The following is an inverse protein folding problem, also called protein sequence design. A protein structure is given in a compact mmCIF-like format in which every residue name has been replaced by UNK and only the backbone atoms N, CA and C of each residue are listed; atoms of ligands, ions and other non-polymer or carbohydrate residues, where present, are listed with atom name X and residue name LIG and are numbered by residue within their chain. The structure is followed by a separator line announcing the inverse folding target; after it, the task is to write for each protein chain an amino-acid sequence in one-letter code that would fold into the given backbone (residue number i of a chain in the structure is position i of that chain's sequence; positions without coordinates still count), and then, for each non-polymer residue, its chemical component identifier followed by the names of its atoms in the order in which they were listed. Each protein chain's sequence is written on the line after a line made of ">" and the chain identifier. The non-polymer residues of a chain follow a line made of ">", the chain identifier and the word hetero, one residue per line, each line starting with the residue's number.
data_IF_859125183869
#
_entry.id   IF_859125183869
#
_cell.length_a   1.000
_cell.length_b   1.000
_cell.length_c   1.000
_cell.angle_alpha   90.00
_cell.angle_beta   90.00
_cell.angle_gamma   90.00
#
_symmetry.space_group_name_H-M   'P 1'
#
loop_
_entity.id
_entity.type
_entity.pdbx_description
1 polymer ?
#
# COMPACT_ATOMS: atom_id res chain seq x y z
N UNK A 1 31.70 48.10 -40.40
CA UNK A 1 32.30 47.68 -39.44
C UNK A 1 32.04 46.61 -39.04
N UNK A 2 32.27 45.90 -39.66
CA UNK A 2 32.00 44.27 -38.98
C UNK A 2 33.32 43.63 -38.27
N UNK A 3 32.75 43.37 -36.69
CA UNK A 3 33.80 42.65 -36.22
C UNK A 3 33.70 41.20 -36.24
N UNK A 4 34.73 40.79 -36.51
CA UNK A 4 34.46 39.05 -36.48
C UNK A 4 35.27 38.64 -35.53
N UNK A 5 34.15 37.94 -34.73
CA UNK A 5 34.79 37.38 -33.45
C UNK A 5 35.44 35.97 -33.72
N UNK A 6 36.72 36.32 -33.52
CA UNK A 6 37.32 35.27 -33.67
C UNK A 6 37.24 34.08 -32.41
N UNK A 7 36.96 33.00 -32.82
CA UNK A 7 36.64 31.70 -32.21
C UNK A 7 37.67 30.78 -31.70
N UNK A 8 38.13 31.16 -30.81
CA UNK A 8 39.78 30.52 -30.45
C UNK A 8 39.17 29.20 -29.95
N UNK A 9 39.69 28.37 -31.05
CA UNK A 9 39.81 26.65 -31.30
C UNK A 9 40.64 26.00 -30.31
N UNK A 10 40.42 25.67 -28.68
CA UNK A 10 40.99 24.84 -28.11
C UNK A 10 41.21 23.86 -28.42
N UNK A 11 42.79 23.50 -29.04
CA UNK A 11 43.14 21.93 -28.97
C UNK A 11 42.16 20.77 -27.88
N UNK A 12 41.75 19.87 -28.18
CA UNK A 12 40.90 18.76 -27.49
C UNK A 12 42.05 17.95 -26.75
N UNK A 13 42.49 18.13 -25.34
CA UNK A 13 42.75 17.39 -24.96
C UNK A 13 42.80 15.97 -25.08
N UNK A 14 43.44 15.10 -24.38
CA UNK A 14 43.17 13.64 -24.65
C UNK A 14 42.82 13.49 -23.37
N UNK A 15 43.66 13.77 -22.28
CA UNK A 15 42.89 13.82 -20.53
C UNK A 15 41.33 14.59 -20.77
N UNK A 16 41.40 15.67 -21.07
CA UNK A 16 39.75 16.25 -21.43
C UNK A 16 38.36 15.15 -21.49
N UNK A 17 38.62 14.13 -22.95
CA UNK A 17 37.86 13.01 -23.08
C UNK A 17 38.14 12.14 -22.41
N UNK A 18 39.34 12.00 -21.44
CA UNK A 18 39.39 10.94 -20.63
C UNK A 18 38.19 11.15 -19.13
N UNK A 19 38.54 12.31 -18.87
CA UNK A 19 37.79 13.00 -17.86
C UNK A 19 36.46 13.09 -18.09
N UNK A 20 36.12 13.25 -19.29
CA UNK A 20 34.54 13.40 -19.80
C UNK A 20 33.97 12.22 -19.96
N UNK A 21 34.62 11.06 -20.39
CA UNK A 21 34.26 9.75 -20.38
C UNK A 21 34.21 9.54 -19.00
N UNK A 22 35.08 9.64 -17.90
CA UNK A 22 34.70 9.49 -16.60
C UNK A 22 33.74 10.09 -15.74
N UNK A 23 33.27 10.83 -15.71
CA UNK A 23 32.35 11.70 -15.42
C UNK A 23 31.35 11.14 -16.05
N UNK A 24 30.60 11.04 -17.22
CA UNK A 24 29.67 10.23 -18.16
C UNK A 24 29.41 8.58 -17.51
N UNK A 25 30.05 8.40 -17.65
CA UNK A 25 30.12 7.12 -16.90
C UNK A 25 29.54 6.68 -15.17
N UNK A 26 29.99 7.53 -14.68
CA UNK A 26 30.09 8.04 -13.31
C UNK A 26 28.35 8.26 -13.18
N UNK A 27 27.68 9.25 -14.28
CA UNK A 27 26.36 9.94 -14.09
C UNK A 27 25.57 8.69 -14.60
N UNK A 28 25.82 7.68 -15.42
CA UNK A 28 25.08 6.80 -16.10
C UNK A 28 25.07 5.82 -15.19
N UNK A 29 25.92 5.06 -13.79
CA UNK A 29 26.06 4.38 -12.91
C UNK A 29 24.84 4.93 -11.65
N UNK A 30 25.10 6.30 -11.57
CA UNK A 30 24.37 6.82 -10.62
C UNK A 30 22.39 6.86 -11.22
N UNK A 31 22.29 7.56 -12.11
CA UNK A 31 20.87 7.39 -13.05
C UNK A 31 20.16 5.76 -12.94
N UNK A 32 21.03 5.09 -13.35
CA UNK A 32 20.24 3.67 -13.57
C UNK A 32 19.93 3.00 -11.76
N UNK A 33 21.27 3.31 -10.62
CA UNK A 33 20.72 3.02 -9.42
C UNK A 33 19.32 3.76 -8.91
N UNK A 34 19.27 4.92 -9.28
CA UNK A 34 18.01 5.70 -8.81
C UNK A 34 17.07 5.27 -9.58
N UNK A 35 17.24 5.24 -10.32
CA UNK A 35 15.67 4.53 -11.50
C UNK A 35 15.20 2.99 -11.15
N UNK A 36 16.18 2.43 -10.77
CA UNK A 36 16.23 1.12 -10.17
C UNK A 36 15.67 0.73 -8.68
N UNK A 37 16.19 1.77 -8.19
CA UNK A 37 15.06 1.77 -6.56
C UNK A 37 13.93 2.54 -6.56
N UNK A 38 13.73 3.50 -7.57
CA UNK A 38 12.17 4.60 -7.61
C UNK A 38 11.21 2.94 -8.52
N UNK A 39 11.86 1.96 -9.08
CA UNK A 39 11.17 1.16 -9.57
C UNK A 39 10.59 -0.05 -8.80
N UNK A 40 11.49 -0.37 -7.87
CA UNK A 40 11.25 -1.30 -6.86
C UNK A 40 10.05 -0.67 -5.85
N UNK A 41 10.01 0.94 -5.60
CA UNK A 41 9.13 1.49 -4.47
C UNK A 41 8.31 1.52 -4.80
N UNK A 42 8.01 1.39 -6.35
CA UNK A 42 6.83 2.11 -7.01
C UNK A 42 5.97 0.62 -6.88
N UNK A 43 6.58 -0.50 -6.95
CA UNK A 43 5.85 -1.76 -7.32
C UNK A 43 5.74 -2.47 -5.69
N UNK A 44 6.24 -1.91 -4.86
CA UNK A 44 5.91 -1.75 -3.33
C UNK A 44 4.69 -1.26 -2.98
N UNK A 45 4.77 0.28 -3.52
CA UNK A 45 3.76 0.70 -3.16
C UNK A 45 2.33 0.14 -3.38
N UNK A 46 2.61 -0.04 -5.15
CA UNK A 46 1.39 -0.66 -5.44
C UNK A 46 0.89 -2.21 -4.77
N UNK A 47 1.79 -3.30 -4.43
CA UNK A 47 0.83 -4.17 -3.18
C UNK A 47 0.45 -3.09 -2.11
N UNK A 48 0.62 -2.40 -1.07
CA UNK A 48 0.59 -1.79 -0.28
C UNK A 48 -1.10 -1.35 -0.42
N UNK A 49 -0.97 -0.76 -1.65
CA UNK A 49 -2.63 0.05 -2.31
C UNK A 49 -3.75 -1.36 -2.40
N UNK A 50 -2.63 -2.43 -2.93
CA UNK A 50 -3.84 -3.72 -3.01
C UNK A 50 -4.26 -4.47 -2.06
N UNK A 51 -3.11 -4.20 -0.83
CA UNK A 51 -3.68 -5.06 0.21
C UNK A 51 -4.47 -3.99 1.11
N UNK A 52 -4.53 -2.86 0.72
CA UNK A 52 -5.36 -1.67 1.63
C UNK A 52 -6.90 -1.84 1.03
N UNK A 53 -7.21 -2.24 -0.25
CA UNK A 53 -8.52 -2.22 -0.92
C UNK A 53 -8.92 -3.75 -1.10
N UNK A 54 -8.23 -4.94 -0.40
CA UNK A 54 -8.85 -5.84 0.36
C UNK A 54 -9.20 -5.46 1.39
N UNK A 55 -8.46 -5.07 2.54
CA UNK A 55 -8.51 -4.20 3.80
C UNK A 55 -9.97 -3.29 3.37
N UNK A 56 -10.05 -2.75 3.00
CA UNK A 56 -11.50 -1.97 2.46
C UNK A 56 -12.55 -2.86 1.96
N UNK A 57 -12.42 -3.08 1.25
CA UNK A 57 -13.52 -4.60 0.72
C UNK A 57 -14.02 -5.58 1.80
N UNK A 58 -13.34 -5.49 2.74
CA UNK A 58 -13.36 -6.10 3.78
C UNK A 58 -14.33 -5.41 5.19
N UNK A 59 -13.57 -4.74 4.91
CA UNK A 59 -15.00 -3.84 6.16
C UNK A 59 -15.62 -3.71 5.40
N UNK A 60 -15.89 -2.96 4.60
CA UNK A 60 -17.41 -2.75 4.01
C UNK A 60 -18.38 -3.46 4.14
N UNK A 61 -18.03 -4.85 3.62
CA UNK A 61 -18.17 -6.17 3.88
C UNK A 61 -19.07 -6.47 5.34
N UNK A 62 -18.36 -6.31 5.95
CA UNK A 62 -18.62 -6.46 7.52
C UNK A 62 -19.86 -5.18 8.03
N UNK A 63 -19.31 -4.03 7.41
CA UNK A 63 -20.32 -3.21 8.01
C UNK A 63 -21.70 -2.92 7.28
N UNK A 64 -22.11 -3.51 5.75
CA UNK A 64 -22.96 -3.80 5.60
C UNK A 64 -23.60 -4.99 6.12
N UNK A 65 -23.21 -6.19 6.35
CA UNK A 65 -23.88 -7.23 7.43
C UNK A 65 -24.23 -6.85 8.46
N UNK A 66 -23.56 -5.83 9.09
CA UNK A 66 -23.03 -6.25 10.62
C UNK A 66 -22.12 -6.96 10.90
N UNK A 67 -21.64 -6.45 12.41
CA UNK A 67 -20.75 -7.16 13.58
C UNK A 67 -20.75 -8.47 13.87
N UNK A 68 -22.74 -8.56 14.14
CA UNK A 68 -22.94 -9.57 15.10
C UNK A 68 -23.12 -10.55 14.39
N UNK A 69 -24.28 -10.43 12.92
CA UNK A 69 -24.20 -11.31 12.12
C UNK A 69 -22.39 -12.05 11.19
N UNK A 70 -22.05 -11.32 11.15
CA UNK A 70 -20.36 -11.80 10.94
C UNK A 70 -19.87 -12.95 11.63
N UNK A 71 -20.20 -12.37 12.59
CA UNK A 71 -19.03 -13.19 13.95
C UNK A 71 -20.06 -14.74 14.14
N UNK A 72 -21.66 -15.14 14.16
CA UNK A 72 -22.20 -15.79 13.35
C UNK A 72 -22.07 -16.55 12.34
N UNK A 73 -21.92 -16.03 11.25
CA UNK A 73 -21.49 -16.51 10.09
C UNK A 73 -19.51 -17.52 9.91
N UNK A 74 -18.96 -16.70 11.31
CA UNK A 74 -17.69 -17.59 11.20
C UNK A 74 -16.52 -17.72 10.67
N UNK A 75 -16.85 -16.98 9.52
CA UNK A 75 -16.00 -16.57 8.07
C UNK A 75 -15.13 -15.30 8.38
N UNK A 76 -13.96 -15.88 9.46
CA UNK A 76 -12.88 -15.13 9.59
C UNK A 76 -11.55 -15.31 8.98
N UNK A 77 -11.28 -16.09 7.79
CA UNK A 77 -10.33 -15.76 6.87
C UNK A 77 -10.93 -16.16 5.50
N UNK A 78 -9.82 -15.69 4.45
CA UNK A 78 -9.95 -16.51 3.19
C UNK A 78 -8.53 -15.82 2.51
N UNK A 79 -8.67 -16.14 1.26
CA UNK A 79 -7.72 -15.86 -0.03
C UNK A 79 -8.57 -15.52 -1.50
N UNK A 80 -7.91 -14.01 -1.81
CA UNK A 80 -7.95 -13.18 -2.88
C UNK A 80 -6.92 -13.80 -3.59
N UNK A 81 -7.21 -14.84 -4.98
CA UNK A 81 -6.17 -14.86 -5.58
C UNK A 81 -6.61 -14.25 -7.25
N UNK A 82 -7.42 -12.93 -7.11
CA UNK A 82 -7.66 -12.19 -8.07
C UNK A 82 -6.20 -11.57 -8.47
N UNK A 83 -5.50 -10.74 -7.62
CA UNK A 83 -4.32 -10.10 -7.69
C UNK A 83 -3.21 -10.96 -7.58
N UNK A 84 -2.03 -11.30 -8.45
CA UNK A 84 -0.57 -12.10 -7.65
C UNK A 84 -0.26 -10.77 -7.11
N UNK A 85 0.44 -11.03 -5.70
CA UNK A 85 0.72 -13.19 -5.87
C UNK A 85 -0.50 -13.78 -4.76
N UNK A 86 -1.67 -13.30 -4.75
CA UNK A 86 -2.22 -13.80 -3.44
C UNK A 86 -2.12 -13.08 -2.27
N UNK A 87 -3.10 -12.46 -1.59
CA UNK A 87 -3.42 -11.89 -0.67
C UNK A 87 -4.65 -13.10 0.24
N UNK A 88 -3.94 -13.41 1.34
CA UNK A 88 -4.65 -13.93 2.66
C UNK A 88 -4.97 -12.60 3.39
N UNK A 89 -6.25 -13.37 3.54
CA UNK A 89 -7.15 -12.23 4.97
C UNK A 89 -7.29 -12.63 5.66
N UNK A 90 -7.46 -12.11 6.78
CA UNK A 90 -7.92 -12.77 8.22
C UNK A 90 -8.32 -11.75 9.33
N UNK A 91 -9.72 -12.17 9.76
CA UNK A 91 -10.34 -10.86 10.76
C UNK A 91 -10.39 -11.39 12.11
N UNK A 92 -9.84 -10.61 13.14
CA UNK A 92 -10.12 -10.84 14.49
C UNK A 92 -11.27 -9.93 15.04
N UNK A 93 -12.12 -10.75 16.14
CA UNK A 93 -13.32 -9.72 16.70
C UNK A 93 -13.30 -10.13 18.25
N UNK A 94 -12.43 -8.59 18.73
CA UNK A 94 -12.97 -8.87 19.92
C UNK A 94 -13.85 -7.89 21.16
N UNK A 95 -14.30 -8.43 21.78
CA UNK A 95 -15.49 -7.68 22.56
C UNK A 95 -14.87 -6.69 23.54
N UNK A 96 -15.28 -5.13 23.58
CA UNK A 96 -14.16 -4.30 24.46
C UNK A 96 -15.20 -4.34 26.07
N UNK A 97 -16.68 -4.85 25.49
CA UNK A 97 -17.24 -5.08 27.20
C UNK A 97 -17.97 -3.81 27.48
N UNK A 98 -18.01 -2.80 26.34
CA UNK A 98 -18.56 -1.61 26.28
C UNK A 98 -20.08 -1.49 24.96
N UNK A 99 -21.15 -0.95 25.48
CA UNK A 99 -22.49 -0.91 24.46
C UNK A 99 -22.25 -1.69 23.09
N UNK A 100 -21.64 -2.93 23.70
CA UNK A 100 -21.95 -3.51 22.23
C UNK A 100 -21.01 -3.39 20.83
N UNK A 101 -19.70 -2.60 21.67
CA UNK A 101 -18.92 -2.31 20.91
C UNK A 101 -17.59 -3.64 20.32
N UNK A 102 -17.38 -3.82 19.37
CA UNK A 102 -16.62 -4.67 18.94
C UNK A 102 -14.84 -4.24 18.33
N UNK A 103 -13.87 -4.77 18.92
CA UNK A 103 -12.76 -4.22 18.33
C UNK A 103 -12.19 -5.22 17.09
N UNK A 104 -12.36 -5.04 15.67
CA UNK A 104 -11.94 -5.47 14.07
C UNK A 104 -10.46 -5.45 13.76
N UNK A 105 -10.12 -6.27 13.83
CA UNK A 105 -8.43 -6.37 13.59
C UNK A 105 -8.59 -6.89 12.13
N UNK A 106 -8.19 -6.79 10.55
CA UNK A 106 -8.00 -7.12 9.60
C UNK A 106 -6.79 -7.06 9.39
N UNK A 107 -6.07 -8.48 8.93
CA UNK A 107 -4.90 -8.87 8.55
C UNK A 107 -4.92 -8.85 7.75
N UNK A 108 -4.11 -8.30 5.87
CA UNK A 108 -3.52 -9.01 5.08
C UNK A 108 -2.26 -9.42 4.97
N UNK A 109 -2.01 -10.45 4.42
CA UNK A 109 -0.62 -11.53 4.24
C UNK A 109 -0.55 -11.86 2.93
N UNK A 110 0.75 -11.46 2.27
CA UNK A 110 1.50 -11.97 1.03
C UNK A 110 2.39 -11.86 0.98
N UNK A 111 2.87 -12.85 0.30
CA UNK A 111 4.60 -13.08 -0.39
C UNK A 111 5.00 -12.32 -1.48
N UNK A 112 6.07 -11.11 -0.95
CA UNK A 112 6.75 -10.72 -2.06
C UNK A 112 8.19 -10.86 -2.57
N UNK A 113 8.75 -11.97 -3.25
CA UNK A 113 9.82 -11.99 -3.61
C UNK A 113 10.37 -13.31 -2.54
N UNK A 114 9.58 -14.65 -1.76
CA UNK A 114 9.82 -14.94 -0.40
C UNK A 114 10.04 -14.54 0.60
N UNK A 115 9.45 -13.30 0.47
CA UNK A 115 9.52 -12.24 2.07
C UNK A 115 7.76 -12.08 2.35
N UNK A 116 7.48 -13.07 3.50
CA UNK A 116 6.02 -12.48 3.91
C UNK A 116 6.16 -10.73 4.28
N UNK A 117 4.57 -10.53 3.71
CA UNK A 117 4.52 -9.03 4.32
C UNK A 117 3.32 -9.12 4.50
N UNK A 118 3.07 -8.10 5.80
CA UNK A 118 1.82 -7.55 6.28
C UNK A 118 1.44 -6.74 6.38
N UNK A 119 0.03 -6.09 6.49
CA UNK A 119 -1.17 -5.48 6.77
C UNK A 119 -1.78 -5.46 8.25
N UNK A 120 -1.80 -4.52 8.87
CA UNK A 120 -2.72 -5.06 10.34
C UNK A 120 -3.52 -3.54 10.27
N UNK A 121 -4.95 -3.75 10.18
CA UNK A 121 -5.92 -2.54 10.22
C UNK A 121 -6.75 -2.70 11.10
N UNK A 122 -6.57 -2.26 12.34
CA UNK A 122 -8.11 -2.00 13.90
C UNK A 122 -8.85 -1.05 13.48
N UNK A 123 -9.96 -1.13 13.72
CA UNK A 123 -11.00 -0.46 13.54
C UNK A 123 -12.24 -0.62 14.79
N UNK A 124 -12.75 0.00 15.28
CA UNK A 124 -14.20 0.06 16.17
C UNK A 124 -15.33 -0.12 15.19
N UNK A 125 -16.05 -1.16 15.56
CA UNK A 125 -17.47 -1.58 14.94
C UNK A 125 -18.42 -1.43 16.12
N UNK A 126 -19.51 -0.79 15.47
CA UNK A 126 -20.79 -0.88 17.27
C UNK A 126 -21.26 -1.81 16.36
N UNK A 127 -22.08 -3.11 17.19
CA UNK A 127 -23.10 -4.30 16.79
C UNK A 127 -24.31 -3.39 17.29
N UNK A 128 -25.43 -4.48 16.58
CA UNK A 128 -26.51 -3.58 16.48
C UNK A 128 -27.28 -3.48 17.59
N UNK A 129 -27.05 -2.53 18.45
CA UNK A 129 -27.76 -2.60 19.97
C UNK A 129 -28.89 -2.49 19.58
N UNK A 130 -29.56 -3.55 20.04
CA UNK A 130 -31.91 -3.61 19.95
C UNK A 130 -32.31 -2.53 20.91
N UNK A 131 -31.84 -1.16 21.10
CA UNK A 131 -32.41 -0.39 21.78
C UNK A 131 -32.66 1.01 20.97
N UNK A 132 -32.92 1.08 20.10
CA UNK A 132 -33.22 1.89 19.11
C UNK A 132 -34.77 1.90 18.94
N UNK A 133 -35.28 0.22 18.94
CA UNK A 133 -36.73 -0.23 18.61
C UNK A 133 -38.05 0.45 19.36
N UNK A 134 -37.53 1.16 20.70
CA UNK A 134 -38.85 1.20 21.86
C UNK A 134 -38.69 2.75 21.96
N UNK A 135 -38.71 3.70 21.07
CA UNK A 135 -38.99 4.80 21.44
C UNK A 135 -39.56 5.84 20.16
N UNK A 136 -40.41 4.94 19.58
CA UNK A 136 -41.70 5.73 18.89
C UNK A 136 -42.92 5.75 18.67
N UNK A 137 -43.17 5.47 20.03
CA UNK A 137 -44.42 5.11 20.01
C UNK A 137 -45.42 6.25 21.16
N UNK A 138 -45.28 7.55 20.81
CA UNK A 138 -46.40 8.57 21.88
C UNK A 138 -46.41 9.73 21.05
N UNK A 139 -48.17 9.22 20.83
CA UNK A 139 -49.24 10.24 20.84
C UNK A 139 -49.65 11.45 19.58
#
# INVERSE_FOLDING_TARGET
>A
MIRTTCTRQSGFNLVETIVAGVILSSAVLTLGAITSGALTDMRLNRQYETAASVVDKQLTLIDAVGIDQFIEQGQSEGVVEEFEPGYAWAVSTEYEGIDNVYLVTITVRWLDRSRPRQIAVQTRLNGTSTLTTLGTQER
#
